data_IF_124809641928
#
_entry.id   IF_124809641928
#
_cell.length_a   1.000
_cell.length_b   1.000
_cell.length_c   1.000
_cell.angle_alpha   90.00
_cell.angle_beta   90.00
_cell.angle_gamma   90.00
#
_symmetry.space_group_name_H-M   'P 1'
#
loop_
_entity.id
_entity.type
_entity.pdbx_description
1 polymer ?
#
# COMPACT_ATOMS: atom_id res chain seq x y z
N UNK A 1 13.80 -2.12 47.70
CA UNK A 1 12.80 -2.43 48.00
C UNK A 1 12.64 -3.36 46.70
N UNK A 2 13.23 -4.42 45.98
CA UNK A 2 12.95 -4.99 44.92
C UNK A 2 11.86 -6.00 45.45
N UNK A 3 10.51 -5.27 44.29
CA UNK A 3 9.65 -6.15 43.81
C UNK A 3 9.91 -6.62 42.82
N UNK A 4 10.56 -7.96 43.17
CA UNK A 4 10.37 -9.15 42.15
C UNK A 4 8.99 -9.26 41.67
N UNK A 5 8.88 -9.04 40.37
CA UNK A 5 8.04 -9.52 39.02
C UNK A 5 8.03 -10.39 39.01
N UNK A 6 8.18 -11.81 40.12
CA UNK A 6 7.99 -13.17 39.44
C UNK A 6 6.24 -13.33 39.49
N UNK A 7 5.95 -13.09 38.59
CA UNK A 7 4.46 -13.60 37.89
C UNK A 7 5.44 -14.63 36.44
N UNK A 8 4.59 -16.24 37.47
CA UNK A 8 5.62 -17.08 36.48
C UNK A 8 5.12 -17.30 35.07
N UNK A 9 5.89 -17.03 33.91
CA UNK A 9 5.35 -17.28 32.58
C UNK A 9 4.87 -18.84 33.07
N UNK A 10 3.75 -18.63 33.45
CA UNK A 10 2.92 -20.23 32.73
C UNK A 10 2.87 -20.15 31.89
N UNK A 11 3.95 -21.60 31.28
CA UNK A 11 3.84 -21.95 29.51
C UNK A 11 2.70 -22.19 29.21
N UNK A 12 2.51 -21.30 28.09
CA UNK A 12 1.02 -21.14 27.75
C UNK A 12 1.45 -22.43 26.92
N UNK A 13 0.16 -23.22 27.01
CA UNK A 13 -0.25 -24.31 26.55
C UNK A 13 0.67 -25.36 24.77
N UNK A 14 1.19 -26.10 24.75
CA UNK A 14 1.64 -26.47 22.99
C UNK A 14 0.14 -26.32 22.59
N UNK A 15 0.21 -25.47 21.46
CA UNK A 15 -1.51 -25.78 20.77
C UNK A 15 -1.62 -26.98 20.00
N UNK A 16 -0.39 -27.64 19.32
CA UNK A 16 -0.63 -28.87 18.84
C UNK A 16 1.16 -29.60 19.04
N UNK A 17 0.54 -30.98 19.42
CA UNK A 17 1.91 -31.92 19.84
C UNK A 17 3.36 -31.98 18.60
N UNK A 18 2.30 -31.94 17.44
CA UNK A 18 3.71 -31.88 15.88
C UNK A 18 4.23 -30.82 15.64
N UNK A 19 4.42 -29.86 16.98
CA UNK A 19 4.95 -28.22 16.15
C UNK A 19 6.14 -28.19 17.71
N UNK A 20 7.46 -28.13 16.87
CA UNK A 20 8.45 -28.92 17.72
C UNK A 20 9.18 -27.36 18.10
N UNK A 21 8.73 -26.01 17.74
CA UNK A 21 9.37 -24.90 17.93
C UNK A 21 8.16 -23.59 18.09
N UNK A 22 7.72 -22.57 18.64
CA UNK A 22 7.43 -21.24 18.77
C UNK A 22 8.04 -19.97 18.55
N UNK A 23 8.17 -19.05 18.12
CA UNK A 23 7.92 -17.64 18.49
C UNK A 23 6.81 -16.79 18.61
N UNK A 24 7.53 -16.32 20.03
CA UNK A 24 5.70 -15.36 20.31
C UNK A 24 6.00 -13.94 20.00
N UNK A 25 4.71 -13.74 19.23
CA UNK A 25 4.87 -12.82 18.42
C UNK A 25 3.62 -11.62 19.34
N UNK A 26 3.92 -9.88 19.87
CA UNK A 26 2.92 -9.67 20.38
C UNK A 26 2.42 -8.13 19.55
N UNK A 27 1.29 -7.99 19.38
CA UNK A 27 0.91 -7.12 18.40
C UNK A 27 -0.21 -6.24 19.20
N UNK A 28 0.65 -4.50 19.68
CA UNK A 28 -0.06 -3.66 19.65
C UNK A 28 0.06 -2.30 18.86
N UNK A 29 -1.67 -2.21 19.21
CA UNK A 29 -2.14 -1.16 18.36
C UNK A 29 -2.22 -0.09 19.45
N UNK A 30 -2.32 1.34 18.96
CA UNK A 30 -3.28 2.39 19.53
C UNK A 30 -4.45 2.20 18.96
N UNK A 31 -5.26 2.42 19.78
CA UNK A 31 -6.84 3.19 19.04
C UNK A 31 -6.72 3.81 18.16
N UNK A 32 -7.39 3.80 17.06
CA UNK A 32 -7.67 4.34 15.30
C UNK A 32 -8.53 3.98 14.69
N UNK A 33 -8.25 4.48 13.50
CA UNK A 33 -9.13 4.52 12.30
C UNK A 33 -9.64 2.92 12.12
N UNK A 34 -9.37 1.99 11.97
CA UNK A 34 -9.00 0.98 11.73
C UNK A 34 -9.47 -0.50 12.73
N UNK A 35 -10.70 -0.68 12.43
CA UNK A 35 -11.20 -2.47 13.44
C UNK A 35 -9.93 -3.54 13.12
N UNK A 36 -10.14 -4.03 12.42
CA UNK A 36 -8.74 -4.37 11.83
C UNK A 36 -7.56 -3.62 11.11
N UNK A 37 -6.35 -4.28 11.47
CA UNK A 37 -4.95 -3.80 10.70
C UNK A 37 -4.43 -5.01 10.08
N UNK A 38 -3.69 -4.88 8.78
CA UNK A 38 -3.13 -5.78 8.30
C UNK A 38 -1.95 -5.26 8.91
N UNK A 39 -0.59 -6.14 9.30
CA UNK A 39 0.43 -6.72 10.08
C UNK A 39 1.59 -7.72 8.73
N UNK A 40 2.40 -6.76 8.49
CA UNK A 40 3.34 -6.72 7.46
C UNK A 40 4.61 -6.68 7.95
N UNK A 41 5.68 -8.46 8.23
CA UNK A 41 6.72 -8.48 8.96
C UNK A 41 7.65 -9.10 8.13
N UNK A 42 8.76 -8.68 8.10
CA UNK A 42 9.86 -8.98 7.15
C UNK A 42 10.69 -10.05 7.66
N UNK A 43 10.31 -11.20 7.00
CA UNK A 43 10.90 -12.81 7.16
C UNK A 43 12.38 -12.13 7.94
N UNK A 44 13.21 -11.72 7.32
CA UNK A 44 14.56 -11.27 8.34
C UNK A 44 14.52 -11.36 9.65
N UNK A 45 13.49 -10.59 10.26
CA UNK A 45 13.27 -9.99 11.35
C UNK A 45 12.80 -11.04 12.57
N UNK A 46 12.03 -12.42 11.36
CA UNK A 46 11.87 -13.60 12.48
C UNK A 46 13.49 -14.71 12.46
N UNK A 47 13.89 -14.70 11.25
CA UNK A 47 14.86 -15.68 10.59
C UNK A 47 15.99 -15.25 11.50
N UNK A 48 16.43 -13.66 11.89
CA UNK A 48 17.43 -13.67 12.98
C UNK A 48 17.41 -14.35 14.31
N UNK A 49 15.78 -14.14 14.27
CA UNK A 49 15.25 -14.97 15.83
C UNK A 49 16.03 -16.26 15.74
N UNK A 50 15.66 -17.19 14.79
CA UNK A 50 15.75 -18.43 14.52
C UNK A 50 17.06 -19.59 14.04
N UNK A 51 18.10 -18.24 13.95
CA UNK A 51 18.94 -18.92 13.49
C UNK A 51 19.11 -19.58 12.00
N UNK A 52 18.80 -18.95 11.01
CA UNK A 52 19.11 -18.69 9.64
C UNK A 52 18.18 -19.94 9.10
N UNK A 53 17.88 -21.08 9.81
CA UNK A 53 17.05 -22.44 9.53
C UNK A 53 16.43 -22.15 8.01
N UNK A 54 16.46 -23.02 7.39
CA UNK A 54 15.76 -23.00 6.00
C UNK A 54 14.41 -23.56 6.38
N UNK A 55 13.50 -22.99 6.80
CA UNK A 55 11.51 -22.55 6.96
C UNK A 55 11.23 -22.82 5.26
N UNK A 56 10.39 -23.97 5.27
CA UNK A 56 9.14 -23.38 4.26
C UNK A 56 8.10 -23.12 4.54
N UNK A 57 6.90 -22.24 4.02
CA UNK A 57 5.73 -22.05 3.96
C UNK A 57 4.74 -22.96 5.01
N UNK A 58 5.25 -23.87 4.61
CA UNK A 58 3.68 -25.32 4.89
C UNK A 58 4.53 -25.38 6.40
N UNK A 59 5.69 -25.04 6.73
CA UNK A 59 6.23 -25.41 8.18
C UNK A 59 5.71 -24.11 9.55
N UNK A 60 5.23 -23.20 8.39
CA UNK A 60 4.52 -22.66 9.82
C UNK A 60 3.03 -22.57 10.06
N UNK A 61 2.43 -21.94 11.49
CA UNK A 61 1.42 -22.02 12.08
C UNK A 61 1.07 -20.94 12.66
N UNK A 62 0.33 -19.38 12.02
CA UNK A 62 -0.11 -18.79 13.05
C UNK A 62 -1.46 -18.94 14.24
N UNK A 63 -0.89 -18.47 15.76
CA UNK A 63 -2.27 -19.00 16.46
C UNK A 63 -2.30 -17.71 17.40
N UNK A 64 -3.65 -17.49 17.84
CA UNK A 64 -3.84 -16.59 18.73
C UNK A 64 -4.73 -17.76 19.75
N UNK A 65 -3.99 -17.57 20.99
CA UNK A 65 -4.85 -19.15 21.85
C UNK A 65 -4.97 -20.04 21.91
N UNK A 66 -6.28 -20.53 21.49
CA UNK A 66 -6.34 -21.91 20.27
C UNK A 66 -6.90 -21.68 19.19
N UNK A 67 -7.04 -20.49 18.93
CA UNK A 67 -7.26 -20.74 16.94
C UNK A 67 -6.05 -20.28 16.30
N UNK A 68 -6.39 -20.27 15.26
CA UNK A 68 -5.67 -20.86 14.03
C UNK A 68 -5.62 -19.17 13.50
N UNK A 69 -4.93 -18.23 13.29
CA UNK A 69 -5.26 -17.11 12.70
C UNK A 69 -4.82 -17.00 11.13
N UNK A 70 -5.85 -17.12 10.11
CA UNK A 70 -5.77 -16.81 8.76
C UNK A 70 -4.04 -15.83 8.54
N UNK A 71 -2.81 -16.46 7.60
CA UNK A 71 -1.53 -16.02 7.17
C UNK A 71 -1.32 -16.24 6.63
N UNK A 72 -0.12 -15.49 5.36
CA UNK A 72 0.07 -15.71 3.99
C UNK A 72 2.01 -15.57 4.18
N UNK A 73 2.10 -15.71 3.41
CA UNK A 73 4.05 -15.53 2.66
C UNK A 73 3.90 -14.28 1.86
N UNK A 74 4.30 -13.60 1.66
CA UNK A 74 4.57 -12.97 -0.05
C UNK A 74 6.12 -12.89 -0.22
N UNK A 75 6.08 -13.66 -1.36
CA UNK A 75 7.67 -13.67 -1.87
C UNK A 75 7.94 -12.35 -2.50
N UNK A 76 9.15 -11.90 -1.88
CA UNK A 76 9.82 -10.85 -2.64
C UNK A 76 11.28 -11.71 -3.31
N UNK A 77 11.82 -10.40 -4.11
CA UNK A 77 13.31 -10.32 -4.66
C UNK A 77 13.71 -8.89 -3.80
N UNK A 78 15.03 -9.15 -3.64
CA UNK A 78 16.01 -8.09 -3.20
C UNK A 78 15.70 -6.76 -4.04
N UNK A 79 14.80 -6.28 -4.88
CA UNK A 79 14.79 -5.21 -5.74
C UNK A 79 13.04 -4.41 -5.11
N UNK A 80 12.71 -5.87 -4.13
CA UNK A 80 10.92 -5.35 -3.92
C UNK A 80 10.20 -5.83 -4.41
N UNK A 81 10.25 -6.54 -5.93
CA UNK A 81 9.51 -7.10 -6.50
C UNK A 81 8.51 -8.44 -6.37
N UNK A 82 7.44 -8.58 -6.32
CA UNK A 82 6.87 -9.76 -5.56
C UNK A 82 6.59 -10.98 -6.58
N UNK A 83 7.09 -12.03 -5.88
CA UNK A 83 7.61 -13.20 -6.93
C UNK A 83 6.35 -13.61 -6.76
N UNK A 84 5.53 -15.09 -7.72
CA UNK A 84 4.51 -15.73 -7.99
C UNK A 84 5.08 -16.76 -6.66
N UNK A 85 4.36 -17.57 -6.26
CA UNK A 85 4.13 -18.78 -5.49
C UNK A 85 4.89 -19.97 -6.34
N UNK A 86 5.93 -20.52 -4.94
CA UNK A 86 6.49 -21.87 -6.07
C UNK A 86 7.27 -22.53 -5.10
N UNK A 87 8.13 -23.17 -4.69
CA UNK A 87 8.57 -23.86 -4.26
C UNK A 87 9.10 -23.78 -2.80
N UNK A 88 8.54 -22.50 -2.32
CA UNK A 88 9.71 -21.61 -2.03
C UNK A 88 9.93 -21.62 -0.33
N UNK A 89 11.25 -22.31 0.21
CA UNK A 89 11.91 -21.89 0.89
C UNK A 89 11.94 -20.29 1.88
N UNK A 90 11.64 -20.03 2.62
CA UNK A 90 11.81 -18.72 2.97
C UNK A 90 12.77 -18.01 3.27
N UNK A 91 12.81 -16.92 2.08
CA UNK A 91 14.45 -15.46 2.06
C UNK A 91 14.19 -14.69 2.72
N UNK A 92 15.28 -13.72 3.22
CA UNK A 92 15.15 -12.82 3.86
C UNK A 92 14.08 -11.67 3.72
N UNK A 93 13.98 -11.58 2.23
CA UNK A 93 12.92 -10.44 1.54
C UNK A 93 11.42 -10.97 1.89
N UNK A 94 11.49 -12.51 1.95
CA UNK A 94 9.85 -12.07 2.14
C UNK A 94 8.72 -12.06 3.15
N UNK A 95 7.79 -11.89 3.15
CA UNK A 95 6.53 -10.46 3.98
C UNK A 95 5.83 -11.64 4.72
N UNK A 96 5.70 -12.03 5.83
CA UNK A 96 4.83 -12.58 6.33
C UNK A 96 3.71 -11.93 7.07
N UNK A 97 2.40 -11.58 6.30
CA UNK A 97 1.17 -11.23 6.00
C UNK A 97 0.14 -12.01 6.94
N UNK A 98 -0.70 -10.83 7.89
CA UNK A 98 -1.61 -11.04 8.63
C UNK A 98 -2.82 -10.52 8.90
N UNK A 99 -3.81 -10.36 9.35
CA UNK A 99 -4.67 -9.31 9.78
C UNK A 99 -4.68 -9.80 11.72
N UNK A 100 -4.70 -8.31 12.13
CA UNK A 100 -5.06 -8.12 13.53
C UNK A 100 -6.56 -7.56 13.92
N UNK A 101 -6.80 -7.75 14.88
CA UNK A 101 -8.11 -6.85 15.70
C UNK A 101 -7.09 -5.75 16.13
N UNK A 102 -7.96 -4.78 16.03
CA UNK A 102 -7.31 -3.24 16.63
C UNK A 102 -7.30 -2.83 17.83
N UNK A 103 -7.62 -3.98 18.65
CA UNK A 103 -7.57 -4.40 20.03
C UNK A 103 -6.36 -4.00 20.38
N UNK A 104 -6.56 -3.45 21.94
CA UNK A 104 -5.28 -2.76 22.45
C UNK A 104 -3.85 -3.62 22.63
N UNK A 105 -3.96 -4.83 22.48
CA UNK A 105 -2.81 -5.42 22.34
C UNK A 105 -3.50 -7.21 22.06
N UNK A 106 -2.75 -7.61 20.84
CA UNK A 106 -2.92 -9.07 20.31
C UNK A 106 -1.65 -10.01 20.86
N UNK A 107 -1.78 -11.19 21.64
CA UNK A 107 -1.14 -12.09 21.54
C UNK A 107 -0.78 -13.26 20.41
N UNK A 108 -0.07 -14.00 19.94
CA UNK A 108 0.15 -14.66 18.65
C UNK A 108 1.34 -15.51 18.95
N UNK A 109 1.29 -16.94 18.73
CA UNK A 109 2.56 -17.50 18.28
C UNK A 109 2.42 -18.20 16.90
N UNK A 110 3.66 -18.14 16.30
CA UNK A 110 4.29 -18.35 15.28
C UNK A 110 5.04 -20.00 15.59
N UNK A 111 4.04 -21.27 15.43
CA UNK A 111 4.54 -22.35 15.58
C UNK A 111 5.32 -22.63 14.19
N UNK A 112 6.63 -23.36 14.06
CA UNK A 112 7.29 -23.96 13.55
C UNK A 112 7.38 -25.42 13.75
N UNK A 113 7.59 -26.28 12.53
CA UNK A 113 8.06 -27.25 12.33
C UNK A 113 9.08 -28.23 11.10
N UNK A 114 9.80 -28.81 11.72
CA UNK A 114 10.98 -29.23 10.72
C UNK A 114 10.25 -29.49 9.49
N UNK A 115 9.39 -30.43 9.39
CA UNK A 115 8.94 -31.07 8.52
C UNK A 115 7.74 -30.62 7.87
N UNK A 116 7.69 -29.77 6.60
CA UNK A 116 6.39 -29.03 6.47
C UNK A 116 4.85 -30.17 6.16
N UNK A 117 4.16 -29.35 6.90
CA UNK A 117 2.49 -30.17 6.83
C UNK A 117 1.72 -29.59 5.80
N UNK A 118 0.62 -30.53 5.84
CA UNK A 118 -0.27 -29.80 4.68
C UNK A 118 -1.05 -27.95 5.13
N UNK A 119 -0.85 -27.59 3.75
CA UNK A 119 -1.35 -26.04 3.94
C UNK A 119 -2.47 -26.15 4.33
N UNK A 120 -3.14 -24.42 5.60
CA UNK A 120 -3.97 -24.83 5.98
C UNK A 120 -4.83 -24.34 5.23
N UNK A 121 -5.95 -24.14 4.33
CA UNK A 121 -6.76 -23.39 4.04
C UNK A 121 -7.94 -22.30 4.52
N UNK A 122 -8.34 -20.94 4.23
CA UNK A 122 -8.45 -20.21 4.76
C UNK A 122 -9.10 -19.05 3.82
N UNK A 123 -10.46 -19.12 3.68
CA UNK A 123 -11.87 -18.12 2.69
C UNK A 123 -10.36 -16.62 3.30
N UNK A 124 -10.94 -16.44 1.78
CA UNK A 124 -10.02 -14.96 1.55
C UNK A 124 -11.77 -14.02 1.98
N UNK A 125 -10.99 -13.20 2.53
CA UNK A 125 -12.07 -12.19 2.77
C UNK A 125 -11.59 -10.88 1.46
N UNK A 126 -10.67 -10.94 0.77
CA UNK A 126 -10.83 -10.17 -0.64
C UNK A 126 -11.14 -11.06 -1.86
N UNK A 127 -12.32 -10.83 -2.49
CA UNK A 127 -13.17 -11.01 -3.91
C UNK A 127 -11.74 -10.96 -4.92
N UNK A 128 -11.29 -11.68 -6.13
CA UNK A 128 -11.36 -11.59 -7.00
C UNK A 128 -12.08 -11.00 -8.20
N UNK A 129 -13.13 -10.19 -8.83
CA UNK A 129 -13.86 -10.50 -10.16
C UNK A 129 -13.00 -10.26 -11.27
N UNK A 130 -13.34 -11.47 -11.84
CA UNK A 130 -12.73 -11.32 -13.47
C UNK A 130 -14.39 -10.93 -14.00
N UNK A 131 -13.97 -9.72 -15.34
CA UNK A 131 -14.75 -9.18 -15.90
C UNK A 131 -15.88 -10.47 -16.72
N UNK A 132 -16.93 -9.93 -17.03
CA UNK A 132 -17.73 -10.45 -18.04
C UNK A 132 -17.66 -9.83 -19.24
N UNK A 133 -17.07 -8.72 -19.13
CA UNK A 133 -17.48 -7.50 -19.92
C UNK A 133 -16.14 -6.83 -20.03
N UNK A 134 -15.77 -6.07 -21.81
CA UNK A 134 -14.35 -5.12 -21.50
C UNK A 134 -14.29 -4.05 -20.98
N UNK A 135 -15.03 -3.42 -19.46
CA UNK A 135 -15.17 -2.55 -18.59
C UNK A 135 -13.68 -2.46 -17.89
N UNK A 136 -13.27 -3.53 -17.41
CA UNK A 136 -12.13 -3.77 -16.58
C UNK A 136 -11.07 -5.16 -16.86
N UNK A 137 -10.59 -5.63 -16.34
CA UNK A 137 -9.82 -6.96 -16.24
C UNK A 137 -9.29 -7.42 -15.30
N UNK A 138 -8.72 -6.73 -14.35
CA UNK A 138 -9.17 -7.14 -12.27
C UNK A 138 -9.78 -6.11 -11.74
N UNK A 139 -10.76 -6.98 -10.63
CA UNK A 139 -11.16 -5.76 -10.01
C UNK A 139 -11.05 -6.72 -8.69
N UNK A 140 -10.38 -5.98 -7.71
CA UNK A 140 -10.96 -5.95 -5.79
C UNK A 140 -11.79 -5.34 -5.18
N UNK A 141 -12.59 -6.67 -4.68
CA UNK A 141 -13.07 -6.04 -3.32
C UNK A 141 -12.55 -6.48 -2.14
N UNK A 142 -13.07 -5.87 -1.39
CA UNK A 142 -13.30 -6.18 0.29
C UNK A 142 -13.86 -5.18 0.98
N UNK A 143 -14.48 -5.43 2.66
CA UNK A 143 -14.45 -4.51 3.47
C UNK A 143 -15.60 -3.17 2.92
N UNK A 144 -16.49 -3.19 1.92
CA UNK A 144 -17.19 -2.11 1.24
C UNK A 144 -15.95 -1.45 0.40
N UNK A 145 -14.78 -1.61 0.00
CA UNK A 145 -14.23 -0.86 -1.00
C UNK A 145 -13.95 -2.16 -2.10
N UNK A 146 -13.79 -1.33 -3.02
CA UNK A 146 -13.34 -2.12 -4.25
C UNK A 146 -12.25 -1.17 -5.27
N UNK A 147 -11.48 -1.85 -5.78
CA UNK A 147 -10.15 -1.10 -6.66
C UNK A 147 -10.50 -2.04 -8.55
N UNK A 148 -10.94 -1.52 -9.62
CA UNK A 148 -10.61 -2.36 -10.95
C UNK A 148 -9.62 -1.54 -11.78
N UNK A 149 -8.92 -2.42 -12.15
CA UNK A 149 -8.03 -1.70 -13.27
C UNK A 149 -8.21 -2.60 -14.25
N UNK A 150 -7.87 -1.64 -15.53
CA UNK A 150 -7.98 -2.10 -16.86
C UNK A 150 -6.65 -2.21 -17.37
N UNK A 151 -5.91 -2.81 -18.15
CA UNK A 151 -4.91 -2.91 -19.08
C UNK A 151 -4.11 -4.40 -20.10
N UNK A 152 -5.09 -4.95 -20.65
CA UNK A 152 -4.63 -5.68 -22.24
C UNK A 152 -5.65 -5.26 -23.51
N UNK A 153 -5.93 -3.90 -23.61
CA UNK A 153 -6.50 -3.73 -24.92
C UNK A 153 -5.50 -3.42 -25.83
N UNK A 154 -6.20 -3.93 -26.99
CA UNK A 154 -5.78 -2.70 -28.37
C UNK A 154 -6.46 -1.61 -28.10
N UNK A 155 -5.41 -0.29 -28.88
CA UNK A 155 -6.17 0.76 -28.64
C UNK A 155 -7.34 0.68 -29.15
N UNK A 156 -8.82 1.08 -28.79
CA UNK A 156 -9.91 2.01 -29.64
C UNK A 156 -9.66 3.15 -29.96
N UNK A 157 -9.15 3.76 -31.15
CA UNK A 157 -9.42 4.71 -31.24
C UNK A 157 -10.48 5.50 -31.47
N UNK A 158 -11.56 4.78 -31.93
CA UNK A 158 -12.58 4.71 -32.65
C UNK A 158 -13.46 5.55 -32.01
N UNK A 159 -13.28 5.27 -30.50
CA UNK A 159 -13.98 5.42 -28.97
C UNK A 159 -13.71 6.98 -28.70
N UNK A 160 -13.59 7.73 -29.47
CA UNK A 160 -14.15 9.42 -29.73
C UNK A 160 -14.60 10.09 -28.52
N UNK A 161 -14.94 8.84 -27.22
CA UNK A 161 -15.79 9.60 -25.64
C UNK A 161 -14.86 9.33 -24.99
N UNK A 162 -14.03 8.13 -24.59
CA UNK A 162 -13.10 7.91 -23.49
C UNK A 162 -11.64 8.30 -24.13
N UNK A 163 -10.80 9.12 -23.56
CA UNK A 163 -9.61 9.28 -23.46
C UNK A 163 -8.84 8.37 -22.63
N UNK A 164 -8.49 7.32 -23.08
CA UNK A 164 -7.36 6.17 -22.37
C UNK A 164 -7.42 4.92 -21.95
N UNK A 165 -8.75 4.07 -22.85
CA UNK A 165 -8.95 3.10 -22.32
C UNK A 165 -8.03 1.85 -22.24
N UNK A 166 -6.78 2.43 -23.04
CA UNK A 166 -6.15 1.59 -23.58
C UNK A 166 -4.21 1.34 -22.19
N UNK A 167 -4.60 2.21 -21.09
CA UNK A 167 -3.73 2.05 -19.77
C UNK A 167 -3.73 1.14 -19.15
N UNK A 168 -3.16 0.31 -18.26
CA UNK A 168 -3.30 0.05 -16.73
C UNK A 168 -3.28 0.67 -15.76
N UNK A 169 -5.12 1.35 -16.11
CA UNK A 169 -5.27 2.35 -15.03
C UNK A 169 -6.36 2.10 -14.12
N UNK A 170 -6.59 2.89 -12.95
CA UNK A 170 -7.86 2.25 -12.35
C UNK A 170 -8.84 3.23 -12.72
N UNK A 171 -9.50 2.53 -13.36
CA UNK A 171 -10.91 2.94 -13.86
C UNK A 171 -12.48 2.43 -12.90
N UNK A 172 -11.79 2.17 -11.99
CA UNK A 172 -12.84 2.31 -10.55
C UNK A 172 -12.31 2.11 -9.36
N UNK A 173 -13.02 3.19 -8.29
CA UNK A 173 -12.86 3.21 -7.28
C UNK A 173 -13.57 3.34 -6.35
N UNK A 174 -14.36 2.55 -5.22
CA UNK A 174 -15.33 2.44 -4.74
C UNK A 174 -15.30 2.46 -3.17
N UNK A 175 -15.80 3.27 -2.19
CA UNK A 175 -15.86 2.79 -0.90
C UNK A 175 -17.94 2.66 -0.49
N UNK A 176 -18.29 1.81 0.17
CA UNK A 176 -19.67 1.57 0.52
C UNK A 176 -20.27 1.77 -0.72
N UNK A 177 -20.59 1.65 -1.76
CA UNK A 177 -20.80 1.85 -3.29
C UNK A 177 -21.02 3.55 -3.51
N UNK A 178 -20.40 4.04 -2.81
CA UNK A 178 -19.72 5.56 -3.81
C UNK A 178 -18.53 5.16 -4.60
N UNK A 179 -18.84 6.35 -5.71
CA UNK A 179 -17.72 5.98 -6.17
C UNK A 179 -16.73 7.48 -6.50
N UNK A 180 -15.30 6.73 -6.25
CA UNK A 180 -14.42 7.68 -5.45
C UNK A 180 -13.89 8.45 -6.96
N UNK A 181 -13.79 8.14 -8.11
CA UNK A 181 -13.45 8.62 -9.28
C UNK A 181 -14.27 8.68 -10.15
N UNK A 182 -15.28 9.32 -10.99
CA UNK A 182 -15.93 9.65 -11.74
C UNK A 182 -15.50 9.75 -13.14
N UNK A 183 -16.25 8.92 -14.62
CA UNK A 183 -16.01 8.55 -15.57
C UNK A 183 -15.49 10.07 -16.20
N UNK A 184 -15.83 11.13 -16.44
CA UNK A 184 -15.75 12.40 -17.25
C UNK A 184 -14.07 13.20 -16.79
N UNK A 185 -13.30 12.30 -16.18
CA UNK A 185 -12.08 12.84 -17.07
C UNK A 185 -10.98 12.02 -17.45
N UNK A 186 -9.82 12.28 -17.90
CA UNK A 186 -9.07 11.35 -18.62
C UNK A 186 -8.19 10.83 -17.61
N UNK A 187 -8.66 9.32 -17.80
CA UNK A 187 -8.27 7.97 -17.04
C UNK A 187 -7.22 8.17 -16.41
N UNK A 188 -5.75 8.49 -17.38
CA UNK A 188 -4.50 8.56 -17.40
C UNK A 188 -4.02 9.75 -16.50
N UNK A 189 -5.16 10.48 -15.59
CA UNK A 189 -4.79 11.38 -14.50
C UNK A 189 -5.42 10.64 -12.67
N UNK A 190 -6.33 10.39 -12.97
CA UNK A 190 -6.45 9.63 -11.54
C UNK A 190 -6.15 8.77 -10.60
N UNK A 191 -5.07 8.36 -10.83
CA UNK A 191 -4.18 7.74 -10.34
C UNK A 191 -3.05 7.26 -10.97
N UNK A 192 -2.16 7.92 -11.00
CA UNK A 192 -0.32 7.62 -12.02
C UNK A 192 -0.30 7.82 -12.84
N UNK A 193 0.29 8.70 -13.32
CA UNK A 193 0.74 9.05 -14.48
C UNK A 193 2.00 8.39 -13.75
N UNK A 194 2.82 7.63 -15.05
CA UNK A 194 4.39 7.00 -14.86
C UNK A 194 5.56 8.46 -14.63
N UNK A 195 6.31 8.27 -14.31
CA UNK A 195 7.28 9.50 -13.97
C UNK A 195 7.93 10.16 -15.25
N UNK A 196 7.62 9.30 -16.73
CA UNK A 196 8.19 10.20 -17.66
C UNK A 196 7.38 10.88 -18.88
N UNK A 197 8.36 11.39 -19.43
CA UNK A 197 7.52 12.16 -20.55
C UNK A 197 6.49 11.41 -22.12
N UNK A 198 5.44 11.70 -21.44
CA UNK A 198 4.07 10.45 -22.27
C UNK A 198 4.60 10.55 -23.68
N UNK A 199 5.49 9.54 -24.33
CA UNK A 199 4.97 9.46 -25.97
C UNK A 199 3.72 8.31 -25.96
N UNK A 200 3.72 8.16 -27.09
CA UNK A 200 1.88 7.30 -27.79
C UNK A 200 2.19 5.84 -26.80
N UNK A 201 4.16 5.51 -26.94
CA UNK A 201 4.40 4.40 -27.14
C UNK A 201 4.91 3.43 -25.58
N UNK A 202 4.39 4.83 -24.21
CA UNK A 202 4.65 4.33 -22.68
C UNK A 202 3.51 3.77 -22.46
N UNK A 203 3.17 2.52 -22.22
CA UNK A 203 1.66 2.24 -21.78
C UNK A 203 2.01 1.03 -20.73
N UNK A 204 1.49 0.95 -19.30
CA UNK A 204 1.27 -0.01 -18.59
C UNK A 204 0.44 -1.28 -19.43
N UNK A 205 1.30 -1.99 -19.32
CA UNK A 205 0.90 -3.69 -19.53
C UNK A 205 0.85 -4.34 -18.73
N UNK A 206 0.41 -5.46 -19.52
CA UNK A 206 0.59 -6.71 -17.99
C UNK A 206 -0.93 -7.14 -16.78
N UNK A 207 -1.71 -6.58 -16.75
CA UNK A 207 -2.42 -6.55 -15.48
C UNK A 207 -2.34 -8.22 -15.40
N UNK A 208 -2.08 -8.47 -14.23
CA UNK A 208 -1.91 -10.56 -13.83
C UNK A 208 -1.85 -10.23 -11.61
N UNK A 209 -2.71 -11.08 -12.08
CA UNK A 209 -3.10 -11.43 -10.04
C UNK A 209 -1.48 -11.82 -9.88
N UNK A 210 -0.54 -11.21 -8.92
CA UNK A 210 0.16 -12.10 -8.13
C UNK A 210 0.38 -12.79 -7.37
N UNK A 211 -0.56 -12.08 -6.51
CA UNK A 211 -0.54 -12.50 -5.13
C UNK A 211 -2.57 -13.20 -4.33
N UNK A 212 -2.28 -13.99 -4.41
CA UNK A 212 -3.96 -14.47 -4.31
C UNK A 212 -3.94 -15.81 -3.30
N UNK A 213 -3.65 -15.02 -1.93
CA UNK A 213 -3.50 -15.59 -0.18
C UNK A 213 -4.97 -15.22 0.26
N UNK A 214 -5.38 -15.54 1.70
CA UNK A 214 -6.15 -15.53 2.45
C UNK A 214 -6.60 -14.13 2.72
N UNK A 215 -5.11 -13.60 2.80
CA UNK A 215 -5.15 -12.24 3.69
C UNK A 215 -4.65 -11.12 2.76
N UNK A 216 -4.39 -11.04 1.71
CA UNK A 216 -4.04 -10.39 0.87
C UNK A 216 -3.53 -10.54 -0.46
N UNK A 217 -4.36 -10.21 -1.41
CA UNK A 217 -4.08 -10.00 -2.78
C UNK A 217 -3.85 -8.95 -3.57
N UNK A 218 -2.39 -9.27 -4.23
CA UNK A 218 -1.96 -8.19 -4.97
C UNK A 218 -2.26 -8.33 -6.64
N UNK A 219 -2.57 -7.56 -7.51
CA UNK A 219 -2.16 -6.88 -8.49
C UNK A 219 -1.60 -6.14 -8.98
N UNK A 220 -0.84 -6.69 -10.29
CA UNK A 220 0.61 -5.89 -10.93
C UNK A 220 0.01 -5.56 -12.38
N UNK A 221 0.89 -4.70 -12.58
CA UNK A 221 0.61 -4.10 -14.19
C UNK A 221 2.79 -3.38 -14.11
N UNK A 222 2.71 -3.55 -15.62
CA UNK A 222 4.55 -2.82 -15.83
C UNK A 222 4.09 -2.04 -16.67
N UNK A 223 5.28 -1.20 -16.64
CA UNK A 223 5.39 0.25 -17.94
C UNK A 223 6.95 -0.22 -18.28
N UNK A 224 7.63 -0.26 -19.10
CA UNK A 224 8.50 -0.13 -19.60
C UNK A 224 9.04 0.85 -20.57
N UNK A 225 9.38 2.32 -20.30
CA UNK A 225 10.19 3.23 -21.31
C UNK A 225 12.03 3.04 -21.10
N UNK A 226 12.42 2.93 -22.83
CA UNK A 226 13.59 3.01 -23.08
C UNK A 226 13.73 3.61 -24.26
N UNK A 227 14.87 4.89 -24.26
CA UNK A 227 15.28 5.67 -24.53
C UNK A 227 16.71 5.58 -24.70
N UNK A 228 17.44 4.68 -25.75
CA UNK A 228 18.95 4.13 -26.19
C UNK A 228 18.64 5.82 -27.00
N UNK A 229 20.13 5.31 -27.45
CA UNK A 229 21.61 5.81 -27.63
C UNK A 229 21.49 7.15 -28.25
N UNK A 230 22.29 7.73 -27.94
CA UNK A 230 23.08 8.87 -28.59
C UNK A 230 24.19 8.18 -29.73
N UNK A 231 24.78 8.93 -30.61
CA UNK A 231 25.42 8.47 -31.77
C UNK A 231 26.61 9.74 -31.63
N UNK A 232 26.19 10.87 -30.32
CA UNK A 232 27.09 11.94 -29.53
C UNK A 232 27.50 11.72 -28.68
N UNK A 233 27.39 10.45 -27.71
CA UNK A 233 27.32 10.34 -26.75
C UNK A 233 26.31 10.59 -25.60
N UNK A 234 25.27 11.51 -25.79
CA UNK A 234 23.67 11.47 -24.77
C UNK A 234 22.38 10.98 -25.49
N UNK A 235 21.91 9.86 -25.79
CA UNK A 235 20.58 9.70 -25.32
C UNK A 235 20.15 8.89 -24.46
N UNK A 236 20.02 8.71 -23.04
CA UNK A 236 20.08 7.31 -22.26
C UNK A 236 19.12 7.67 -21.03
N UNK A 237 17.66 7.48 -21.28
CA UNK A 237 17.46 7.26 -20.00
C UNK A 237 16.09 5.55 -20.14
N UNK A 238 16.27 4.84 -19.76
CA UNK A 238 15.76 3.64 -19.72
C UNK A 238 15.12 3.02 -17.73
N UNK A 239 14.54 3.28 -17.96
CA UNK A 239 13.55 2.80 -16.56
C UNK A 239 12.29 1.68 -16.78
N UNK A 240 12.27 0.89 -16.07
CA UNK A 240 11.05 -0.18 -15.90
C UNK A 240 10.30 0.00 -14.28
N UNK A 241 9.25 -0.01 -14.46
CA UNK A 241 8.63 0.64 -13.24
C UNK A 241 7.62 -0.70 -13.36
N UNK A 242 7.34 -1.19 -12.27
CA UNK A 242 5.82 -2.19 -11.80
C UNK A 242 5.39 -1.66 -10.54
N UNK A 243 4.03 -1.48 -11.03
CA UNK A 243 3.01 -0.46 -10.13
C UNK A 243 2.31 -1.89 -9.68
N UNK A 244 1.76 -2.49 -8.10
CA UNK A 244 1.11 -3.49 -7.28
C UNK A 244 0.05 -2.47 -6.60
N UNK A 245 -1.27 -3.12 -6.94
CA UNK A 245 -2.29 -3.14 -6.18
C UNK A 245 -2.57 -3.87 -5.37
N UNK A 246 -2.56 -3.55 -3.88
CA UNK A 246 -3.09 -4.85 -2.62
C UNK A 246 -4.11 -4.66 -1.80
N UNK A 247 -4.95 -5.48 -1.45
CA UNK A 247 -6.26 -5.26 -0.63
C UNK A 247 -6.00 -6.26 0.19
N UNK A 248 -6.63 -6.30 1.62
CA UNK A 248 -6.65 -6.80 2.49
C UNK A 248 -7.64 -7.61 2.87
N UNK A 249 -7.83 -8.45 3.30
CA UNK A 249 -9.38 -9.60 3.92
C UNK A 249 -9.83 -8.48 5.03
N UNK A 250 -10.84 -8.17 4.63
CA UNK A 250 -11.88 -7.46 5.26
C UNK A 250 -11.29 -6.12 6.52
N UNK A 251 -10.34 -5.44 5.81
CA UNK A 251 -10.07 -4.02 5.86
C UNK A 251 -10.34 -3.42 4.80
N UNK A 252 -10.98 -2.19 5.09
CA UNK A 252 -11.48 -0.84 3.97
C UNK A 252 -10.64 -0.16 3.67
N UNK A 253 -9.19 -0.98 3.18
CA UNK A 253 -7.72 -0.15 2.58
C UNK A 253 -7.60 -1.41 1.54
N UNK A 254 -7.03 0.06 0.77
CA UNK A 254 -5.75 -0.66 -0.38
C UNK A 254 -4.14 0.04 -0.03
N UNK A 255 -3.24 -0.40 -0.65
CA UNK A 255 -2.17 -0.51 -0.72
C UNK A 255 -1.41 -0.19 -2.03
N UNK A 256 -1.01 1.09 -2.66
CA UNK A 256 -0.50 0.74 -3.70
C UNK A 256 1.24 1.04 -3.88
N UNK A 257 1.92 0.65 -4.14
CA UNK A 257 3.27 0.30 -4.30
C UNK A 257 3.73 0.56 -5.86
N UNK A 258 4.76 1.35 -6.31
CA UNK A 258 5.53 1.53 -7.43
C UNK A 258 6.74 1.05 -7.40
N UNK A 259 7.63 0.44 -7.64
CA UNK A 259 9.01 0.17 -7.82
C UNK A 259 9.28 0.50 -9.42
N UNK A 260 10.72 1.33 -9.02
CA UNK A 260 10.93 1.94 -10.79
C UNK A 260 12.60 1.85 -10.82
N UNK A 261 12.43 0.83 -11.02
CA UNK A 261 14.46 0.87 -11.91
C UNK A 261 14.60 1.33 -12.75
N UNK A 262 15.28 2.47 -12.31
CA UNK A 262 16.30 3.52 -13.39
C UNK A 262 17.31 2.93 -13.14
N UNK A 263 17.51 2.55 -14.27
CA UNK A 263 19.36 1.92 -14.91
C UNK A 263 20.14 3.45 -15.59
N UNK A 264 19.52 3.76 -16.49
CA UNK A 264 20.10 5.39 -16.85
C UNK A 264 19.22 6.73 -17.20
N UNK A 265 19.39 7.72 -16.33
CA UNK A 265 19.07 8.97 -16.12
C UNK A 265 19.78 10.21 -16.73
N UNK A 266 19.38 11.60 -17.12
CA UNK A 266 20.29 12.26 -17.30
C UNK A 266 19.98 13.27 -16.07
N UNK A 267 21.32 13.82 -15.49
CA UNK A 267 21.22 14.57 -14.29
C UNK A 267 20.43 15.83 -14.16
N UNK A 268 19.81 16.10 -15.01
CA UNK A 268 18.80 17.31 -15.40
C UNK A 268 16.95 16.65 -15.14
N UNK A 269 17.34 15.00 -14.68
CA UNK A 269 15.89 14.50 -15.24
C UNK A 269 15.04 14.51 -13.88
N UNK A 270 14.02 14.74 -13.78
CA UNK A 270 12.89 14.66 -12.91
C UNK A 270 11.84 13.95 -13.17
N UNK A 271 11.94 13.02 -11.58
CA UNK A 271 10.71 11.96 -11.68
C UNK A 271 9.49 12.47 -11.11
N UNK A 272 8.42 12.68 -12.31
CA UNK A 272 7.16 13.87 -11.87
C UNK A 272 5.99 12.77 -11.52
N UNK A 273 5.50 12.54 -10.46
CA UNK A 273 4.08 11.63 -10.76
C UNK A 273 2.92 12.69 -10.23
N UNK A 274 1.76 12.05 -10.95
CA UNK A 274 0.54 13.29 -10.85
C UNK A 274 -0.84 12.11 -10.63
N UNK A 275 -1.42 12.54 -9.34
CA UNK A 275 -2.34 11.67 -9.04
C UNK A 275 -3.29 12.28 -8.98
N UNK A 276 -5.08 11.93 -8.89
CA UNK A 276 -5.99 12.89 -8.82
C UNK A 276 -6.98 12.15 -8.67
N UNK A 277 -7.73 12.06 -6.98
CA UNK A 277 -8.87 11.14 -6.32
C UNK A 277 -10.12 12.47 -6.27
N UNK A 278 -11.18 11.73 -6.10
CA UNK A 278 -11.76 12.83 -6.24
C UNK A 278 -12.66 12.16 -4.60
N UNK A 279 -13.10 13.56 -4.06
CA UNK A 279 -13.98 13.72 -3.10
C UNK A 279 -15.52 12.73 -2.74
N UNK A 280 -15.79 11.64 -3.39
CA UNK A 280 -17.00 11.11 -3.64
C UNK A 280 -17.86 11.73 -4.47
N UNK A 281 -18.78 12.59 -4.29
CA UNK A 281 -19.73 13.52 -5.10
C UNK A 281 -18.93 14.31 -5.35
N UNK A 282 -19.49 15.55 -6.36
CA UNK A 282 -18.29 16.43 -6.60
C UNK A 282 -18.72 17.55 -4.83
N UNK A 283 -17.31 18.29 -4.83
CA UNK A 283 -17.07 19.17 -3.86
C UNK A 283 -18.34 20.03 -3.03
N UNK A 284 -18.49 20.08 -2.27
CA UNK A 284 -19.54 21.20 -1.66
C UNK A 284 -19.40 21.18 -0.83
N UNK A 285 -20.25 22.09 0.29
CA UNK A 285 -20.12 23.16 1.19
C UNK A 285 -20.31 22.22 2.52
N UNK A 286 -20.51 21.09 2.66
CA UNK A 286 -20.74 20.06 3.73
C UNK A 286 -19.62 18.92 3.50
N UNK A 287 -18.55 19.35 2.56
CA UNK A 287 -17.27 18.62 2.50
C UNK A 287 -16.16 19.20 4.02
N UNK A 288 -15.47 18.52 4.35
CA UNK A 288 -14.03 18.55 5.09
C UNK A 288 -12.89 18.30 4.40
N UNK A 289 -11.94 19.20 4.28
CA UNK A 289 -10.70 18.76 4.00
C UNK A 289 -9.40 18.77 5.06
N UNK A 290 -9.04 17.77 4.92
CA UNK A 290 -7.56 17.82 6.56
C UNK A 290 -6.72 17.79 5.71
N UNK A 291 -5.86 18.69 6.37
CA UNK A 291 -3.84 18.10 5.99
C UNK A 291 -3.19 17.68 7.40
N UNK A 292 -2.49 16.93 7.46
CA UNK A 292 -1.20 17.34 8.14
C UNK A 292 -0.04 17.39 7.66
N UNK A 293 0.70 18.25 7.67
CA UNK A 293 2.43 18.32 7.80
C UNK A 293 2.76 18.51 9.35
N UNK A 294 3.70 17.67 9.64
CA UNK A 294 4.65 17.77 10.69
C UNK A 294 3.74 17.92 11.99
N UNK A 295 3.30 17.34 12.23
CA UNK A 295 2.43 17.50 13.82
C UNK A 295 0.82 18.67 14.07
N UNK A 296 0.70 19.37 12.74
CA UNK A 296 -0.19 20.21 12.68
C UNK A 296 -1.50 19.88 11.37
N UNK A 297 -2.57 19.49 12.64
CA UNK A 297 -4.17 19.65 11.42
C UNK A 297 -4.25 20.18 11.20
N UNK A 298 -5.07 20.59 10.05
CA UNK A 298 -5.32 21.81 9.37
C UNK A 298 -6.93 21.43 8.36
N UNK A 299 -7.93 21.85 9.20
CA UNK A 299 -9.03 21.87 8.54
C UNK A 299 -9.44 22.67 7.80
N UNK A 300 -10.05 22.38 6.59
CA UNK A 300 -10.53 23.34 5.76
C UNK A 300 -12.09 23.01 5.47
N UNK A 301 -12.96 23.98 5.76
CA UNK A 301 -14.21 23.50 5.62
C UNK A 301 -14.35 24.48 4.57
N UNK A 302 -15.21 24.22 3.38
CA UNK A 302 -15.53 24.22 1.96
C UNK A 302 -16.75 25.38 2.25
N UNK A 303 -17.84 25.17 3.26
CA UNK A 303 -19.07 26.31 3.55
C UNK A 303 -18.32 27.94 4.14
N UNK A 304 -17.10 27.91 4.47
CA UNK A 304 -16.92 29.55 4.71
C UNK A 304 -15.75 29.97 3.63
N UNK A 305 -16.00 29.59 2.23
CA UNK A 305 -15.47 29.92 1.03
C UNK A 305 -15.89 30.55 0.25
N UNK A 306 -15.23 32.17 -0.39
CA UNK A 306 -15.82 32.26 -1.55
C UNK A 306 -15.56 31.82 -2.84
N UNK A 307 -16.57 30.82 -2.99
CA UNK A 307 -16.27 29.92 -4.23
C UNK A 307 -16.54 30.67 -5.14
N UNK A 308 -16.87 31.88 -5.80
CA UNK A 308 -16.80 32.99 -6.82
C UNK A 308 -15.33 33.68 -7.60
N UNK A 309 -14.45 33.62 -6.06
CA UNK A 309 -13.17 33.65 -6.21
C UNK A 309 -12.31 32.42 -5.95
N UNK A 310 -12.28 31.72 -4.77
CA UNK A 310 -11.18 30.47 -4.82
C UNK A 310 -11.83 29.67 -5.29
N UNK A 311 -11.42 29.43 -6.51
CA UNK A 311 -11.66 28.06 -7.53
C UNK A 311 -11.05 27.01 -7.02
N UNK A 312 -9.88 27.22 -6.66
CA UNK A 312 -8.14 26.37 -6.79
C UNK A 312 -7.38 26.64 -5.18
N UNK A 313 -7.46 25.82 -4.41
CA UNK A 313 -6.25 26.05 -3.42
C UNK A 313 -5.46 25.26 -2.86
N UNK A 314 -4.29 25.21 -2.28
CA UNK A 314 -3.19 24.65 -1.90
C UNK A 314 -3.58 23.40 -0.85
N UNK A 315 -3.48 22.65 -0.45
CA UNK A 315 -3.21 21.52 0.45
C UNK A 315 -2.19 21.30 1.44
N UNK A 316 -1.00 21.39 0.62
CA UNK A 316 0.02 20.81 1.15
C UNK A 316 1.33 21.05 0.33
N UNK A 317 2.20 22.25 0.58
CA UNK A 317 3.74 21.84 -0.81
C UNK A 317 4.75 21.69 0.99
N UNK A 318 5.55 20.61 1.05
CA UNK A 318 6.35 20.31 1.79
C UNK A 318 7.84 19.64 1.01
N UNK A 319 8.90 19.48 1.53
CA UNK A 319 9.88 19.09 0.89
C UNK A 319 10.25 17.26 1.87
N UNK A 320 9.38 17.28 2.88
CA UNK A 320 9.12 16.09 3.99
C UNK A 320 7.77 15.41 3.70
N UNK A 321 8.13 14.18 2.83
CA UNK A 321 7.05 13.06 1.90
C UNK A 321 6.55 12.65 2.97
N UNK A 322 7.34 11.93 4.09
CA UNK A 322 7.09 10.97 5.47
C UNK A 322 6.21 12.02 6.47
N UNK A 323 5.95 12.97 6.28
CA UNK A 323 4.93 13.36 6.69
C UNK A 323 4.02 14.43 6.39
N UNK A 324 3.57 13.72 4.89
CA UNK A 324 2.43 14.12 3.98
C UNK A 324 1.50 13.15 4.18
N UNK A 325 0.34 13.58 4.73
CA UNK A 325 -0.69 13.10 4.29
C UNK A 325 -2.52 13.84 3.89
N UNK A 326 -3.41 13.71 3.85
CA UNK A 326 -4.60 14.33 3.54
C UNK A 326 -5.77 13.52 4.19
N UNK A 327 -6.78 14.21 3.76
CA UNK A 327 -8.12 13.38 4.19
C UNK A 327 -9.73 14.31 3.45
N UNK A 328 -10.39 14.05 2.64
CA UNK A 328 -11.77 14.45 2.46
C UNK A 328 -13.04 13.80 3.56
N UNK A 329 -13.80 14.48 3.89
CA UNK A 329 -14.61 13.87 4.57
C UNK A 329 -16.20 14.48 4.42
N UNK A 330 -17.07 13.69 3.89
CA UNK A 330 -18.96 14.17 3.83
C UNK A 330 -19.09 14.26 4.87
N UNK A 331 -19.84 15.42 5.40
CA UNK A 331 -20.31 15.55 7.21
C UNK A 331 -21.82 14.96 6.67
N UNK A 332 -22.38 15.18 5.42
CA UNK A 332 -24.07 14.79 5.30
C UNK A 332 -24.38 12.96 5.24
N UNK A 333 -23.27 12.31 4.22
CA UNK A 333 -23.18 11.21 4.11
C UNK A 333 -22.70 10.33 5.11
N UNK A 334 -21.48 11.14 6.36
CA UNK A 334 -20.03 10.86 6.99
C UNK A 334 -19.88 9.53 6.86
N UNK A 335 -18.98 10.01 5.49
CA UNK A 335 -17.80 9.17 4.89
C UNK A 335 -16.97 9.70 4.65
N UNK A 336 -15.82 9.16 3.84
CA UNK A 336 -14.51 9.99 3.47
C UNK A 336 -13.51 8.75 3.21
N UNK A 337 -12.79 9.65 2.71
CA UNK A 337 -11.31 9.09 2.28
C UNK A 337 -10.17 9.62 2.58
N UNK A 338 -9.35 8.90 3.15
CA UNK A 338 -8.00 9.43 3.97
C UNK A 338 -6.65 8.83 3.14
N UNK A 339 -5.89 9.32 2.76
CA UNK A 339 -4.62 9.04 1.48
C UNK A 339 -3.28 9.87 2.47
N UNK A 340 -2.49 8.59 2.59
CA UNK A 340 -1.17 8.46 3.30
C UNK A 340 -0.03 8.34 2.28
N UNK A 341 1.44 9.14 2.60
CA UNK A 341 2.18 9.31 1.92
C UNK A 341 3.64 8.46 2.96
N UNK A 342 4.07 7.32 2.09
CA UNK A 342 5.09 6.66 2.23
C UNK A 342 6.49 7.56 2.57
N UNK A 343 7.07 7.31 3.86
CA UNK A 343 8.56 7.64 3.51
C UNK A 343 9.26 7.17 2.55
N UNK A 344 10.15 7.86 1.27
CA UNK A 344 10.78 7.41 0.30
C UNK A 344 11.78 6.30 0.70
N UNK A 345 11.29 5.47 -0.16
CA UNK A 345 12.22 4.36 0.44
C UNK A 345 13.00 4.05 -0.84
N UNK A 346 14.71 3.99 -0.49
CA UNK A 346 15.38 3.64 -1.65
C UNK A 346 15.80 2.15 -1.32
N UNK A 347 15.99 1.58 -2.63
CA UNK A 347 16.32 -0.02 -2.45
C UNK A 347 17.98 -0.12 -2.95
N UNK A 348 19.18 0.44 -2.00
CA UNK A 348 20.70 0.23 -2.65
C UNK A 348 21.07 1.07 -1.20
N UNK A 349 22.80 1.06 -1.49
CA UNK A 349 23.47 1.78 -0.35
C UNK A 349 23.69 3.11 -0.78
N UNK A 350 22.81 3.41 -1.80
CA UNK A 350 22.71 5.32 -2.10
C UNK A 350 22.07 6.04 -1.47
N UNK A 351 22.59 7.54 -0.74
CA UNK A 351 21.87 7.99 -0.20
C UNK A 351 20.57 8.43 -0.70
N UNK A 352 19.82 8.70 0.53
CA UNK A 352 18.17 9.30 -0.22
C UNK A 352 18.96 10.37 -0.98
N UNK A 353 17.81 10.54 -2.51
CA UNK A 353 18.06 11.78 -2.80
C UNK A 353 17.34 12.88 -2.27
N UNK A 354 18.43 13.72 -2.63
CA UNK A 354 17.74 15.65 -2.19
C UNK A 354 16.87 15.83 -3.00
N UNK A 355 15.88 16.44 -1.96
CA UNK A 355 15.12 17.24 -2.66
C UNK A 355 14.08 17.07 -3.58
N UNK A 356 13.00 15.93 -2.09
CA UNK A 356 11.89 15.27 -3.22
C UNK A 356 10.86 16.86 -2.90
N UNK A 357 10.07 17.15 -3.56
CA UNK A 357 8.79 18.08 -3.10
C UNK A 357 7.98 17.33 -3.74
N UNK A 358 7.13 17.77 -2.45
CA UNK A 358 5.38 16.91 -2.50
C UNK A 358 4.59 18.42 -2.78
N UNK A 359 3.86 18.46 -3.55
CA UNK A 359 2.42 19.31 -3.29
C UNK A 359 1.45 18.52 -3.34
N UNK A 360 0.48 19.23 -3.10
CA UNK A 360 -1.19 18.65 -3.16
C UNK A 360 -2.31 19.77 -2.94
N UNK A 361 -3.29 19.61 -3.75
CA UNK A 361 -4.07 20.62 -4.04
C UNK A 361 -5.74 20.34 -4.16
N UNK A 362 -6.61 21.28 -4.18
CA UNK A 362 -8.26 21.15 -4.37
C UNK A 362 -8.66 22.27 -5.01
N UNK A 363 -9.28 22.18 -6.04
CA UNK A 363 -10.38 22.62 -7.25
C UNK A 363 -11.73 22.47 -6.53
N UNK A 364 -12.37 23.86 -6.93
CA UNK A 364 -13.73 23.75 -6.49
C UNK A 364 -14.34 23.43 -7.47
N UNK A 365 -15.64 22.71 -7.66
CA UNK A 365 -16.10 22.47 -8.96
C UNK A 365 -15.89 21.62 -9.92
N UNK A 366 -14.43 21.14 -9.61
CA UNK A 366 -13.89 19.89 -10.30
C UNK A 366 -14.07 18.98 -8.88
N UNK A 367 -14.28 17.71 -9.36
CA UNK A 367 -14.60 16.82 -8.60
C UNK A 367 -13.29 16.09 -7.73
N UNK A 368 -12.27 16.84 -8.31
CA UNK A 368 -10.50 16.24 -7.71
C UNK A 368 -9.94 16.74 -6.65
N UNK A 369 -9.22 15.58 -6.27
CA UNK A 369 -7.78 16.65 -5.80
C UNK A 369 -6.81 16.28 -6.81
N UNK A 370 -5.86 17.53 -6.15
CA UNK A 370 -4.74 17.22 -7.47
C UNK A 370 -3.34 16.77 -6.44
N UNK A 371 -2.66 16.10 -6.63
CA UNK A 371 -1.13 15.71 -6.16
C UNK A 371 -0.05 15.74 -7.23
N UNK A 372 1.03 16.17 -6.96
CA UNK A 372 2.36 15.35 -7.41
C UNK A 372 3.42 15.80 -6.21
N UNK A 373 4.29 14.58 -7.10
CA UNK A 373 5.68 14.52 -6.52
C UNK A 373 6.56 14.56 -7.40
N UNK A 374 8.05 15.47 -7.02
CA UNK A 374 9.02 15.78 -8.03
C UNK A 374 10.04 14.80 -7.39
N UNK A 375 11.30 13.84 -7.81
CA UNK A 375 12.49 13.95 -7.36
C UNK A 375 13.25 14.67 -8.20
N UNK A 376 14.03 15.51 -7.53
CA UNK A 376 15.21 16.37 -8.42
C UNK A 376 16.19 15.85 -8.47
N UNK A 377 17.24 15.78 -9.07
CA UNK A 377 18.50 15.09 -9.18
C UNK A 377 19.22 13.97 -8.94
N UNK A 378 18.06 13.01 -9.73
CA UNK A 378 18.52 11.33 -9.46
C UNK A 378 19.93 10.76 -10.07
N UNK A 379 20.41 9.95 -9.65
CA UNK A 379 21.63 9.67 -9.96
C UNK A 379 21.09 8.19 -10.43
N UNK A 380 21.49 7.59 -11.64
CA UNK A 380 21.23 5.91 -11.76
C UNK A 380 22.65 5.24 -11.91
N UNK A 381 22.69 4.07 -11.53
CA UNK A 381 21.63 2.96 -11.11
C UNK A 381 20.68 3.66 -10.20
N UNK A 382 19.58 3.32 -10.10
CA UNK A 382 18.62 4.10 -8.80
C UNK A 382 17.20 2.95 -8.73
N UNK A 383 16.68 2.37 -7.30
CA UNK A 383 15.55 1.86 -7.36
C UNK A 383 14.86 2.88 -6.38
N UNK A 384 13.85 3.43 -6.92
CA UNK A 384 12.85 4.00 -6.56
C UNK A 384 11.17 3.33 -6.15
N UNK A 385 11.11 3.44 -4.91
CA UNK A 385 10.14 2.72 -4.04
C UNK A 385 8.82 4.21 -3.62
N UNK A 386 7.54 4.15 -4.30
CA UNK A 386 6.92 4.62 -3.83
C UNK A 386 5.50 3.73 -3.17
N UNK A 387 5.14 4.34 -1.84
CA UNK A 387 4.24 4.07 -1.49
C UNK A 387 3.36 4.60 -0.88
N UNK A 388 1.71 4.34 -1.50
CA UNK A 388 0.30 5.47 -0.68
C UNK A 388 -0.27 4.20 -0.43
N UNK A 389 -1.44 4.40 0.48
CA UNK A 389 -2.22 3.83 1.19
C UNK A 389 -3.63 5.12 1.42
N UNK A 390 -4.39 4.03 1.20
CA UNK A 390 -5.87 4.43 1.02
C UNK A 390 -6.63 3.95 2.09
N UNK A 391 -7.54 4.49 2.57
CA UNK A 391 -8.65 4.22 3.67
C UNK A 391 -9.87 4.62 3.92
N UNK A 392 -10.61 4.08 3.55
CA UNK A 392 -11.91 4.61 3.60
C UNK A 392 -12.36 4.98 4.84
N UNK A 393 -13.28 6.07 5.09
CA UNK A 393 -13.72 6.79 6.66
C UNK A 393 -15.30 6.50 7.27
N UNK A 394 -15.14 6.43 8.23
CA UNK A 394 -16.41 5.91 8.69
C UNK A 394 -16.73 7.25 10.06
N UNK A 395 -17.59 8.42 10.18
CA UNK A 395 -17.55 9.05 11.37
C UNK A 395 -16.29 9.04 12.42
N UNK A 396 -15.04 9.91 11.70
CA UNK A 396 -13.77 10.14 12.37
C UNK A 396 -14.07 11.33 12.49
N UNK A 397 -12.89 11.55 13.66
CA UNK A 397 -11.96 13.00 13.86
C UNK A 397 -10.67 12.78 12.82
N UNK A 398 -10.11 14.00 12.80
CA UNK A 398 -8.93 14.38 12.37
C UNK A 398 -7.66 13.85 13.11
N UNK A 399 -7.95 13.37 14.23
CA UNK A 399 -6.72 13.28 15.03
C UNK A 399 -6.53 12.03 15.01
N UNK A 400 -7.44 10.69 14.94
CA UNK A 400 -8.09 9.83 14.43
C UNK A 400 -7.34 9.62 13.49
N UNK A 401 -7.41 10.12 12.26
CA UNK A 401 -6.75 9.83 11.00
C UNK A 401 -5.47 10.52 10.72
N UNK A 402 -4.86 11.20 11.85
CA UNK A 402 -3.22 11.50 12.04
C UNK A 402 -2.82 10.30 13.06
N UNK A 403 -3.41 9.76 13.94
CA UNK A 403 -2.76 8.55 14.28
C UNK A 403 -2.56 7.42 13.73
N UNK A 404 -3.66 7.35 13.03
CA UNK A 404 -3.14 5.95 12.03
C UNK A 404 -2.37 6.27 10.63
N UNK A 405 -1.89 7.97 10.56
CA UNK A 405 -1.21 8.25 9.94
C UNK A 405 0.15 7.76 10.39
N UNK A 406 0.36 8.19 11.38
CA UNK A 406 1.94 8.49 12.48
C UNK A 406 2.10 6.63 12.61
N UNK A 407 1.19 5.41 12.83
CA UNK A 407 1.06 4.05 12.86
C UNK A 407 1.27 3.61 11.76
N UNK A 408 0.98 4.02 10.40
CA UNK A 408 1.45 3.84 9.23
C UNK A 408 2.97 4.03 8.74
N UNK A 409 3.57 5.52 9.22
CA UNK A 409 4.67 5.85 8.47
C UNK A 409 5.71 5.60 9.32
N UNK A 410 5.62 5.16 10.74
CA UNK A 410 6.64 4.61 11.02
C UNK A 410 6.48 2.78 12.04
N UNK A 411 7.06 2.37 11.43
CA UNK A 411 6.82 0.96 11.38
C UNK A 411 7.16 0.40 13.06
N UNK A 412 7.89 1.22 14.03
CA UNK A 412 7.86 0.96 15.17
C UNK A 412 6.76 1.52 16.11
N UNK A 413 6.15 1.94 15.14
CA UNK A 413 4.81 2.48 16.13
C UNK A 413 3.52 1.58 16.53
N UNK A 414 3.49 0.51 15.32
CA UNK A 414 2.45 -0.27 15.93
C UNK A 414 3.59 -1.62 16.67
N UNK A 415 3.48 -1.64 17.86
CA UNK A 415 4.60 -2.27 18.70
C UNK A 415 4.72 -3.93 18.59
N UNK A 416 4.96 -4.53 17.00
CA UNK A 416 4.96 -5.81 17.11
C UNK A 416 6.44 -6.18 17.61
N UNK A 417 6.28 -6.69 18.55
CA UNK A 417 7.30 -7.76 19.65
C UNK A 417 7.53 -8.93 19.47
N UNK A 418 8.62 -9.31 18.52
CA UNK A 418 9.06 -10.67 18.78
C UNK A 418 9.86 -10.99 19.71
N UNK A 419 9.45 -12.32 20.11
CA UNK A 419 10.27 -12.23 21.30
C UNK A 419 11.03 -14.06 21.35
N UNK A 420 12.02 -14.90 21.87
CA UNK A 420 12.65 -15.48 21.51
C UNK A 420 11.82 -16.81 21.48
N UNK A 421 12.39 -17.71 20.41
CA UNK A 421 12.21 -18.87 20.15
C UNK A 421 12.02 -19.91 21.61
N UNK A 422 10.85 -21.09 21.67
CA UNK A 422 10.63 -21.49 22.46
C UNK A 422 10.74 -23.00 21.92
N UNK A 423 11.52 -23.65 22.51
CA UNK A 423 11.55 -25.58 21.89
C UNK A 423 11.14 -26.00 22.61
N UNK A 424 9.85 -26.97 22.26
CA UNK A 424 9.73 -28.08 22.70
C UNK A 424 10.51 -29.21 23.53
N UNK A 425 10.60 -29.14 24.74
CA UNK A 425 11.42 -29.94 25.59
C UNK A 425 10.64 -31.46 25.44
N UNK A 426 11.92 -32.40 24.81
CA UNK A 426 11.59 -33.59 24.35
C UNK A 426 10.93 -34.48 26.07
#
# INVERSE_FOLDING_TARGET
MLLADRAGAAQARWWNKGWEARVPITVEFREGLLSKRPVILPWRVIAERLGEAKIRAGSLRLVAGRRLVPFQVDHRNARGDFLPPGNLTLDPEDELVFVCPSDRRTRLHLYLSENPKPPASFPSGVTVVEPRRQRYHRKLVTAGMSIAIQGTGQLDLSANSQANSARATVVELMWKGYKLNPQSQSWGMVLNAHPYPSSETDRWRNVRLLVDGPVRKVVATNCSNSTASDADGQVTWQADVTRYFSMFADVPLYDVEDVAHCSVVPASWTAGYLDQWHAGHGLDEHDLLWEGTSGAIRMFSLAGKNISVERTGDLMDTEQVGDAWYAWFDQKERTGLAVFYGPPQHAGKAASPAGIRFRGGWRWYATHNRISFTYESLEAPVTLRHRFRMIGLDDVSPEEVAGEYRLWKNPDAGTVTIGDPERRRR
#
